data_IF_075023700392
#
_entry.id   IF_075023700392
#
_cell.length_a   1.000
_cell.length_b   1.000
_cell.length_c   1.000
_cell.angle_alpha   90.00
_cell.angle_beta   90.00
_cell.angle_gamma   90.00
#
_symmetry.space_group_name_H-M   'P 1'
#
loop_
_entity.id
_entity.type
_entity.pdbx_description
1 polymer ?
#
# COMPACT_ATOMS: atom_id res chain seq x y z
N UNK A 1 -8.90 -17.45 2.96
CA UNK A 1 -8.79 -16.30 3.06
C UNK A 1 -8.50 -15.67 4.09
N UNK A 2 -7.08 -14.88 3.93
CA UNK A 2 -6.88 -13.88 4.96
C UNK A 2 -7.37 -12.80 5.10
N UNK A 3 -8.16 -11.70 5.94
CA UNK A 3 -8.83 -10.85 6.10
C UNK A 3 -8.06 -9.62 6.58
N UNK A 4 -7.37 -8.92 6.47
CA UNK A 4 -7.12 -7.64 6.84
C UNK A 4 -8.06 -6.13 7.09
N UNK A 5 -8.19 -5.99 8.36
CA UNK A 5 -9.37 -5.07 8.75
C UNK A 5 -7.77 -3.94 8.93
N UNK A 6 -8.16 -2.74 8.54
CA UNK A 6 -7.67 -1.47 8.65
C UNK A 6 -8.74 -0.67 9.54
N UNK A 7 -8.16 0.08 10.42
CA UNK A 7 -9.00 1.25 10.96
C UNK A 7 -8.19 2.32 10.93
N UNK A 8 -8.68 3.73 10.39
CA UNK A 8 -8.09 4.73 10.49
C UNK A 8 -8.80 5.61 12.01
N UNK A 9 -7.89 6.54 12.00
CA UNK A 9 -8.37 7.63 13.36
C UNK A 9 -9.78 7.55 13.45
N UNK A 10 -11.04 7.24 12.49
CA UNK A 10 -12.25 7.87 12.41
C UNK A 10 -13.01 6.33 12.89
N UNK A 11 -12.55 5.00 12.95
CA UNK A 11 -12.87 3.81 13.28
C UNK A 11 -13.34 3.45 11.70
N UNK A 12 -13.62 3.77 10.34
CA UNK A 12 -13.50 3.12 9.42
C UNK A 12 -13.27 2.12 9.03
N UNK A 13 -13.43 0.79 9.16
CA UNK A 13 -12.94 -0.93 8.75
C UNK A 13 -12.55 -0.85 6.98
N UNK A 14 -11.76 -1.00 6.71
CA UNK A 14 -11.32 -1.30 5.45
C UNK A 14 -10.78 -2.28 5.12
N UNK A 15 -11.48 -3.55 4.34
CA UNK A 15 -10.79 -4.52 3.47
C UNK A 15 -9.86 -4.63 3.05
N UNK A 16 -8.57 -5.09 2.93
CA UNK A 16 -7.07 -4.96 1.77
C UNK A 16 -7.20 -6.28 1.47
N UNK A 17 -6.78 -6.24 -0.01
CA UNK A 17 -5.90 -7.60 -0.87
C UNK A 17 -4.81 -7.61 -0.36
N UNK A 18 -4.64 -9.07 0.47
CA UNK A 18 -3.24 -9.51 0.72
C UNK A 18 -1.88 -9.63 -0.06
N UNK A 19 -2.18 -9.39 -1.10
CA UNK A 19 -1.22 -9.14 -2.57
C UNK A 19 -1.22 -7.65 -2.62
N UNK A 20 0.19 -7.46 -2.34
CA UNK A 20 0.56 -5.82 -2.64
C UNK A 20 1.19 -6.15 -4.01
N UNK A 21 0.71 -4.68 -4.74
CA UNK A 21 0.93 -5.04 -6.53
C UNK A 21 1.47 -3.30 -6.40
N UNK A 22 2.23 -3.17 -7.86
CA UNK A 22 2.92 -2.16 -7.93
C UNK A 22 1.62 -1.23 -8.49
N UNK A 23 1.37 0.32 -7.88
CA UNK A 23 0.44 1.12 -8.50
C UNK A 23 -0.66 0.74 -7.28
N UNK A 24 -0.34 0.07 -5.99
CA UNK A 24 -1.18 0.67 -4.83
C UNK A 24 -1.67 1.81 -4.12
N UNK A 25 -2.01 1.21 -2.99
CA UNK A 25 -2.01 3.24 -2.22
C UNK A 25 -2.08 2.93 -1.00
N UNK A 26 -2.03 1.80 -0.37
CA UNK A 26 -1.63 1.36 1.07
C UNK A 26 -0.56 0.82 1.06
N UNK A 27 -0.25 1.20 2.53
CA UNK A 27 0.58 0.08 3.31
C UNK A 27 0.46 -0.03 4.73
N UNK A 28 0.86 -1.06 5.45
CA UNK A 28 -0.12 -1.84 6.82
C UNK A 28 1.41 -2.13 7.43
N UNK A 29 1.54 -1.82 8.95
CA UNK A 29 2.39 -2.46 10.39
C UNK A 29 1.94 -3.63 10.81
N UNK A 30 2.88 -4.42 10.92
CA UNK A 30 2.17 -5.82 12.09
C UNK A 30 1.32 -4.88 12.92
N UNK A 31 0.34 -5.84 13.17
CA UNK A 31 -0.99 -5.84 14.01
C UNK A 31 -0.51 -5.11 15.21
N UNK A 32 -0.96 -4.24 15.78
CA UNK A 32 -1.34 -4.07 17.73
C UNK A 32 -2.39 -4.79 18.02
N UNK A 33 -2.51 -5.01 19.47
CA UNK A 33 -3.35 -5.38 19.99
C UNK A 33 -4.14 -4.73 20.71
N UNK A 34 -5.29 -4.38 20.79
CA UNK A 34 -6.11 -3.50 21.71
C UNK A 34 -7.94 -4.34 22.19
N UNK A 35 -7.50 -4.77 23.04
CA UNK A 35 -8.55 -5.21 24.49
C UNK A 35 -9.22 -6.80 23.35
N UNK A 36 -8.11 -7.85 23.19
CA UNK A 36 -8.24 -9.24 21.94
C UNK A 36 -8.54 -8.76 20.33
N UNK A 37 -8.72 -7.67 20.24
CA UNK A 37 -9.29 -7.18 18.60
C UNK A 37 -7.73 -6.66 18.15
N UNK A 38 -7.03 -7.98 16.91
CA UNK A 38 -6.23 -7.55 16.22
C UNK A 38 -6.57 -6.20 15.25
N UNK A 39 -5.92 -5.54 15.41
CA UNK A 39 -5.89 -3.67 14.70
C UNK A 39 -4.79 -3.71 13.81
N UNK A 40 -4.79 -3.68 12.14
CA UNK A 40 -3.84 -3.52 11.85
C UNK A 40 -3.83 -2.27 11.24
N UNK A 41 -3.11 -0.81 11.60
CA UNK A 41 -2.74 -0.06 11.56
C UNK A 41 -2.11 0.22 9.59
N UNK A 42 -2.94 1.39 9.10
CA UNK A 42 -2.01 1.59 7.77
C UNK A 42 -1.96 3.08 7.48
N UNK A 43 -1.33 3.25 6.25
CA UNK A 43 -1.51 4.50 6.01
C UNK A 43 -1.44 4.56 4.14
N UNK A 44 -2.29 5.75 3.81
CA UNK A 44 -1.66 5.86 2.63
C UNK A 44 -0.59 6.37 2.07
N UNK A 45 -0.53 5.48 0.71
CA UNK A 45 1.48 5.58 0.06
C UNK A 45 1.62 6.68 0.06
N UNK A 46 2.78 7.14 0.45
CA UNK A 46 3.17 8.23 0.77
C UNK A 46 3.97 8.73 -1.04
N UNK A 47 3.99 10.28 -1.22
CA UNK A 47 4.15 10.94 -1.93
C UNK A 47 5.94 10.75 -2.57
N UNK A 48 6.69 10.28 -1.80
CA UNK A 48 8.16 10.11 -1.26
C UNK A 48 8.35 8.97 -0.58
N UNK A 49 9.42 8.28 -0.87
CA UNK A 49 10.16 7.43 0.18
C UNK A 49 11.60 7.95 0.53
N UNK A 50 12.08 7.45 1.35
CA UNK A 50 13.52 7.68 1.98
C UNK A 50 14.07 6.40 0.90
N UNK A 51 15.37 6.68 0.96
CA UNK A 51 16.76 5.90 0.18
C UNK A 51 16.54 4.58 1.09
N UNK A 52 16.83 3.44 -0.01
CA UNK A 52 16.87 2.24 1.14
C UNK A 52 18.25 2.55 1.68
N UNK A 53 18.82 2.24 3.22
CA UNK A 53 20.03 1.95 3.83
C UNK A 53 21.18 1.17 3.29
N UNK A 54 20.76 0.74 2.35
CA UNK A 54 22.22 -0.49 1.88
C UNK A 54 22.09 -0.08 0.44
N UNK A 55 21.60 1.73 -0.46
CA UNK A 55 22.11 2.26 -1.50
C UNK A 55 23.26 2.25 -1.62
N UNK A 56 23.94 2.29 -2.66
CA UNK A 56 25.40 2.87 -3.55
C UNK A 56 25.48 4.36 -3.22
N UNK A 57 26.44 4.53 -2.52
CA UNK A 57 27.23 6.47 -3.18
C UNK A 57 26.09 6.88 -4.11
N UNK A 58 26.73 6.15 -5.48
CA UNK A 58 26.38 6.45 -6.73
C UNK A 58 25.60 6.62 -6.75
N UNK A 59 24.20 5.64 -6.69
CA UNK A 59 22.94 5.55 -6.54
C UNK A 59 21.99 6.70 -5.35
N UNK A 60 22.84 7.06 -4.72
CA UNK A 60 22.14 7.50 -3.54
C UNK A 60 22.20 8.92 -4.34
N UNK A 61 23.22 9.66 -5.24
CA UNK A 61 23.38 11.02 -5.50
C UNK A 61 22.16 10.81 -6.51
N UNK A 62 21.63 10.07 -7.03
CA UNK A 62 20.37 10.22 -8.09
C UNK A 62 19.07 9.59 -7.52
N UNK A 63 18.57 9.31 -6.46
CA UNK A 63 17.62 8.37 -5.55
C UNK A 63 16.32 9.63 -5.74
N UNK A 64 15.38 9.30 -6.64
CA UNK A 64 14.26 9.71 -6.76
C UNK A 64 13.08 9.28 -5.55
N UNK A 65 12.92 9.96 -4.78
CA UNK A 65 11.80 9.50 -3.91
C UNK A 65 10.76 9.25 -4.07
N UNK A 66 10.17 9.93 -5.10
CA UNK A 66 9.15 9.77 -5.76
C UNK A 66 8.96 8.36 -6.72
N UNK A 67 9.93 8.79 -7.35
CA UNK A 67 9.65 7.30 -8.50
C UNK A 67 9.82 6.08 -7.47
N UNK A 68 10.79 6.05 -5.86
CA UNK A 68 10.92 4.64 -4.97
C UNK A 68 9.70 4.57 -4.66
N UNK A 69 8.66 5.67 -4.56
CA UNK A 69 7.16 5.37 -4.08
C UNK A 69 6.37 4.86 -4.58
N UNK A 70 6.47 5.17 -6.23
CA UNK A 70 5.59 4.43 -6.95
C UNK A 70 6.10 3.05 -8.14
N UNK A 71 6.99 2.69 -7.74
CA UNK A 71 7.89 1.48 -7.91
C UNK A 71 7.58 0.11 -6.97
N UNK A 72 7.72 0.77 -5.96
CA UNK A 72 7.20 0.03 -4.54
C UNK A 72 5.86 -0.47 -4.63
N UNK A 73 5.62 -2.16 -4.28
CA UNK A 73 4.45 -3.09 -3.90
C UNK A 73 3.78 -2.25 -2.92
N UNK A 74 2.28 -2.00 -3.10
CA UNK A 74 1.52 -1.55 -1.98
C UNK A 74 0.13 -2.34 -2.06
N UNK A 75 -0.76 -2.28 -1.28
CA UNK A 75 -1.93 -3.19 -1.11
C UNK A 75 -3.12 -2.17 -1.48
N UNK A 76 -4.37 -2.79 -1.85
CA UNK A 76 -5.35 -2.14 -2.38
C UNK A 76 -6.75 -2.39 -1.79
N UNK A 77 -7.45 -1.24 -1.61
CA UNK A 77 -8.69 -1.84 -1.45
C UNK A 77 -9.45 -3.24 -1.75
N UNK A 78 -9.84 -4.06 -1.67
CA UNK A 78 -10.22 -5.27 -1.89
C UNK A 78 -11.67 -5.03 -2.48
N UNK A 79 -11.70 -5.86 -4.41
CA UNK A 79 -12.79 -5.52 -4.68
C UNK A 79 -13.25 -6.63 -4.81
N UNK A 80 -14.78 -7.05 -4.34
CA UNK A 80 -14.99 -8.62 -5.10
C UNK A 80 -15.08 -9.02 -5.94
N UNK A 81 -14.07 -10.25 -6.57
CA UNK A 81 -14.49 -11.25 -7.81
C UNK A 81 -13.37 -10.10 -8.45
N UNK A 82 -12.71 -9.39 -7.98
CA UNK A 82 -11.15 -8.71 -8.74
C UNK A 82 -9.63 -9.12 -7.95
N UNK A 83 -8.70 -9.44 -8.71
CA UNK A 83 -7.27 -9.64 -8.01
C UNK A 83 -6.72 -8.08 -7.49
N UNK A 84 -5.90 -7.85 -7.18
CA UNK A 84 -4.81 -6.67 -6.84
C UNK A 84 -4.47 -5.86 -7.88
N UNK A 85 -3.83 -7.21 -8.50
CA UNK A 85 -3.62 -6.41 -10.12
C UNK A 85 -4.64 -6.03 -11.13
N UNK A 86 -5.79 -6.51 -11.04
CA UNK A 86 -6.85 -6.06 -12.22
C UNK A 86 -7.74 -4.48 -11.46
N UNK A 87 -7.58 -4.94 -10.12
CA UNK A 87 -7.96 -3.15 -9.61
C UNK A 87 -7.08 -2.51 -10.16
N UNK A 88 -6.10 -1.84 -10.19
CA UNK A 88 -4.84 -1.19 -10.81
C UNK A 88 -5.00 -1.08 -11.97
N UNK A 89 -5.09 -2.23 -12.74
CA UNK A 89 -5.22 -1.87 -14.46
C UNK A 89 -6.73 -1.21 -14.32
N UNK A 90 -7.82 -1.64 -13.90
CA UNK A 90 -8.78 -1.15 -13.87
C UNK A 90 -8.95 0.71 -13.80
N UNK A 91 -8.40 1.02 -12.66
CA UNK A 91 -8.42 2.47 -12.61
C UNK A 91 -7.20 3.29 -13.93
N UNK A 92 -6.44 2.64 -14.16
CA UNK A 92 -5.53 2.91 -14.93
C UNK A 92 -6.26 3.55 -16.25
N UNK A 93 -6.81 2.60 -16.59
CA UNK A 93 -8.22 2.89 -17.79
C UNK A 93 -9.15 4.09 -17.57
N UNK A 94 -9.47 4.21 -16.22
CA UNK A 94 -10.25 5.35 -15.94
C UNK A 94 -9.44 6.22 -16.29
N UNK A 95 -8.78 6.68 -15.94
CA UNK A 95 -7.74 7.90 -16.31
C UNK A 95 -7.36 8.63 -17.74
N UNK A 96 -7.40 7.15 -18.82
CA UNK A 96 -6.75 7.56 -19.62
C UNK A 96 -7.72 7.53 -20.69
N UNK A 97 -9.55 7.94 -19.84
CA UNK A 97 -10.81 7.95 -20.93
C UNK A 97 -11.35 9.17 -20.14
#
# INVERSE_FOLDING_TARGET
MIKVYLFDRAGLHIDLDPEAVVGGDYTFWNPTYACDVQIWRAAYRPVEVEQPLNISHEDFKVWDGREGANSRRWHVEHVCGLTAAQIVAGRRRRRSA
#
